data_IF_172872415425
#
_entry.id   IF_172872415425
#
_cell.length_a   1.000
_cell.length_b   1.000
_cell.length_c   1.000
_cell.angle_alpha   90.00
_cell.angle_beta   90.00
_cell.angle_gamma   90.00
#
_symmetry.space_group_name_H-M   'P 1'
#
loop_
_entity.id
_entity.type
_entity.pdbx_description
1 polymer ?
#
# COMPACT_ATOMS: atom_id res chain seq x y z
N UNK A 1 18.24 27.21 4.00
CA UNK A 1 17.13 27.15 3.01
C UNK A 1 17.09 25.81 2.33
N UNK A 2 17.79 25.42 1.27
CA UNK A 2 17.86 24.46 0.56
C UNK A 2 17.62 23.48 0.78
N UNK A 3 18.19 23.35 1.71
CA UNK A 3 18.33 21.67 2.64
C UNK A 3 17.40 21.23 3.36
N UNK A 4 16.45 22.16 4.06
CA UNK A 4 15.31 22.82 4.69
C UNK A 4 14.18 22.28 3.41
N UNK A 5 14.43 22.95 2.70
CA UNK A 5 13.47 22.38 1.58
C UNK A 5 13.32 21.28 0.88
N UNK A 6 14.39 20.48 0.49
CA UNK A 6 14.86 19.24 0.28
C UNK A 6 14.26 18.44 0.87
N UNK A 7 14.38 18.76 2.23
CA UNK A 7 14.08 17.30 3.62
C UNK A 7 12.54 17.57 3.46
N UNK A 8 11.85 18.64 3.47
CA UNK A 8 9.93 18.87 3.41
C UNK A 8 9.87 18.24 2.14
N UNK A 9 10.34 18.75 1.33
CA UNK A 9 10.02 18.15 -0.05
C UNK A 9 9.83 16.61 0.07
N UNK A 10 11.15 15.49 0.38
CA UNK A 10 11.28 14.08 0.32
C UNK A 10 10.17 13.69 1.30
N UNK A 11 10.18 14.72 2.31
CA UNK A 11 9.16 14.27 3.50
C UNK A 11 7.36 13.88 2.68
N UNK A 12 7.28 14.87 2.16
CA UNK A 12 5.60 15.29 1.19
C UNK A 12 5.69 13.96 0.54
N UNK A 13 6.72 13.86 -0.11
CA UNK A 13 6.48 12.45 -1.17
C UNK A 13 6.78 11.36 -0.55
N UNK A 14 7.42 10.85 0.55
CA UNK A 14 7.24 9.55 1.61
C UNK A 14 5.78 9.64 2.02
N UNK A 15 5.58 10.71 2.46
CA UNK A 15 3.81 10.09 3.23
C UNK A 15 3.06 10.15 1.86
N UNK A 16 2.88 10.52 1.11
CA UNK A 16 2.03 10.36 -0.14
C UNK A 16 2.00 9.27 -0.62
N UNK A 17 2.95 8.82 -0.22
CA UNK A 17 3.84 7.23 -1.27
C UNK A 17 3.31 6.14 -0.20
N UNK A 18 3.49 6.47 1.53
CA UNK A 18 2.87 5.66 2.13
C UNK A 18 1.39 6.17 2.05
N UNK A 19 0.57 6.53 2.34
CA UNK A 19 -0.90 7.14 2.37
C UNK A 19 -1.54 6.09 1.27
N UNK A 20 -0.79 6.21 0.19
CA UNK A 20 -1.31 5.88 -1.21
C UNK A 20 -0.83 3.96 -0.73
N UNK A 21 -0.28 3.58 -0.31
CA UNK A 21 0.11 2.30 -0.14
C UNK A 21 -0.92 1.92 0.92
N UNK A 22 -1.39 2.39 2.38
CA UNK A 22 -1.75 2.13 3.14
C UNK A 22 -3.27 2.08 2.56
N UNK A 23 -3.83 2.59 1.49
CA UNK A 23 -5.12 3.09 1.06
C UNK A 23 -5.20 1.57 0.21
N UNK A 24 -4.43 1.56 -0.75
CA UNK A 24 -4.16 0.35 -1.65
C UNK A 24 -4.50 -0.71 -0.42
N UNK A 25 -3.44 -1.04 0.41
CA UNK A 25 -3.72 -2.29 1.08
C UNK A 25 -5.16 -2.33 1.81
N UNK A 26 -5.58 -1.31 2.03
CA UNK A 26 -7.18 -1.42 2.52
C UNK A 26 -8.44 -1.10 1.98
N UNK A 27 -8.30 -1.16 0.35
CA UNK A 27 -8.88 -1.40 -0.51
C UNK A 27 -9.23 -3.03 -1.22
N UNK A 28 -7.65 -3.56 -0.94
CA UNK A 28 -7.29 -4.83 -1.45
C UNK A 28 -7.88 -5.82 -0.44
N UNK A 29 -7.87 -5.61 1.16
CA UNK A 29 -8.14 -6.17 2.13
C UNK A 29 -9.94 -5.98 2.38
N UNK A 30 -10.26 -5.04 2.41
CA UNK A 30 -12.10 -4.80 1.95
C UNK A 30 -12.44 -5.35 1.18
N UNK A 31 -12.17 -5.22 0.00
CA UNK A 31 -12.67 -6.14 -0.99
C UNK A 31 -12.25 -7.75 -1.41
N UNK A 32 -11.30 -8.05 -0.33
CA UNK A 32 -10.89 -9.73 -0.51
C UNK A 32 -11.82 -10.11 0.75
N UNK A 33 -11.94 -9.31 1.32
CA UNK A 33 -13.41 -9.85 2.56
C UNK A 33 -14.90 -9.72 2.61
N UNK A 34 -14.84 -9.16 1.55
CA UNK A 34 -16.26 -9.18 0.66
C UNK A 34 -16.70 -10.21 -0.09
N UNK A 35 -15.63 -10.46 -0.69
CA UNK A 35 -15.02 -11.70 -1.97
C UNK A 35 -15.22 -13.07 -1.30
N UNK A 36 -14.57 -12.61 -0.03
CA UNK A 36 -14.74 -14.15 0.95
C UNK A 36 -16.44 -14.29 1.35
N UNK A 37 -17.15 -13.39 2.01
CA UNK A 37 -18.41 -13.44 2.43
C UNK A 37 -18.93 -13.71 1.58
N UNK A 38 -18.97 -13.26 0.29
CA UNK A 38 -19.87 -13.86 -1.02
C UNK A 38 -19.81 -15.86 -1.35
N UNK A 39 -18.00 -15.82 -1.08
CA UNK A 39 -18.00 -17.10 -1.98
C UNK A 39 -17.04 -17.59 -0.38
N UNK A 40 -17.37 -18.11 0.16
CA UNK A 40 -16.43 -18.67 1.78
C UNK A 40 -15.43 -20.27 0.52
N UNK A 41 -16.16 -20.68 -0.72
CA UNK A 41 -15.16 -21.90 -1.17
C UNK A 41 -14.26 -21.33 -2.00
N UNK A 42 -14.10 -20.19 -2.26
CA UNK A 42 -12.55 -19.29 -2.92
C UNK A 42 -12.07 -19.00 -1.79
N UNK A 43 -12.04 -19.02 -1.10
CA UNK A 43 -11.44 -18.31 0.71
C UNK A 43 -9.93 -18.56 0.29
N UNK A 44 -9.49 -19.58 -0.04
CA UNK A 44 -7.91 -19.72 -0.58
C UNK A 44 -7.56 -18.88 -1.12
N UNK A 45 -8.08 -18.92 -2.66
CA UNK A 45 -7.78 -18.29 -3.48
C UNK A 45 -7.63 -16.72 -3.64
N UNK A 46 -8.90 -16.26 -2.73
CA UNK A 46 -9.21 -14.57 -2.52
C UNK A 46 -8.00 -14.24 -1.64
N UNK A 47 -7.53 -15.21 -0.74
CA UNK A 47 -6.33 -14.56 0.19
C UNK A 47 -5.09 -14.45 -0.30
N UNK A 48 -4.61 -15.93 -1.08
CA UNK A 48 -3.29 -15.18 -1.85
C UNK A 48 -3.64 -14.16 -2.82
N UNK A 49 -4.62 -14.00 -3.77
CA UNK A 49 -4.64 -12.81 -4.82
C UNK A 49 -4.52 -11.48 -3.27
N UNK A 50 -5.28 -11.46 -2.24
CA UNK A 50 -5.03 -10.30 -1.81
C UNK A 50 -3.56 -10.16 -0.88
N UNK A 51 -2.86 -10.76 -0.74
CA UNK A 51 -1.72 -10.48 -0.13
C UNK A 51 -0.56 -10.94 -0.46
N UNK A 52 -0.58 -10.98 -2.19
CA UNK A 52 0.35 -10.89 -3.43
C UNK A 52 0.11 -9.25 -3.69
N UNK A 53 -1.28 -8.68 -3.71
CA UNK A 53 -1.69 -7.80 -4.13
C UNK A 53 -1.24 -6.26 -2.92
N UNK A 54 -1.84 -6.52 -2.01
CA UNK A 54 -1.33 -5.83 -0.48
C UNK A 54 0.45 -6.00 -0.38
N UNK A 55 1.08 -7.08 -0.71
CA UNK A 55 2.50 -7.02 -0.40
C UNK A 55 3.42 -6.36 -1.26
N UNK A 56 2.40 -5.80 -2.60
CA UNK A 56 2.97 -5.41 -3.75
C UNK A 56 3.02 -3.86 -3.36
N UNK A 57 1.58 -3.68 -2.98
CA UNK A 57 1.38 -1.97 -2.92
C UNK A 57 2.35 -1.53 -1.11
N UNK A 58 2.43 -2.16 -0.34
CA UNK A 58 3.48 -2.49 0.64
C UNK A 58 4.76 -1.94 0.22
N UNK A 59 5.38 -2.69 -0.78
CA UNK A 59 6.61 -2.44 -1.10
C UNK A 59 6.98 -1.51 -2.18
N UNK A 60 5.98 -0.97 -2.88
CA UNK A 60 5.63 0.61 -3.08
C UNK A 60 6.03 1.58 -2.38
N UNK A 61 5.22 1.10 -1.54
CA UNK A 61 5.50 2.36 0.08
C UNK A 61 6.97 2.39 0.56
N UNK A 62 7.13 1.00 0.66
CA UNK A 62 8.77 1.20 1.34
C UNK A 62 9.37 2.00 0.37
N UNK A 63 9.51 2.02 -0.68
CA UNK A 63 10.55 2.04 -2.09
C UNK A 63 10.13 3.75 -2.05
N UNK A 64 9.09 4.23 -1.48
CA UNK A 64 8.51 5.46 -1.50
C UNK A 64 9.85 6.32 -0.69
N UNK A 65 9.44 5.45 0.47
CA UNK A 65 10.18 6.18 1.68
C UNK A 65 11.99 6.17 1.50
N UNK A 66 11.77 5.19 1.14
CA UNK A 66 13.78 5.04 1.17
C UNK A 66 14.30 5.71 -0.62
N UNK A 67 13.13 6.37 -1.37
CA UNK A 67 13.47 6.97 -2.59
C UNK A 67 13.43 8.09 -2.59
N UNK A 68 12.36 8.84 -1.87
CA UNK A 68 12.07 9.72 -1.82
C UNK A 68 12.54 11.36 -0.80
N UNK A 69 14.11 10.31 -0.77
CA UNK A 69 14.75 11.05 0.24
C UNK A 69 15.87 11.92 -0.57
#
# INVERSE_FOLDING_TARGET
>A
MSILLAEITGNIASAFGLLGAAIGVGLIGQKAAEAVGRNPGASGKILVQAIIGMALAEGLGILALFLAK
#
